data_IF_593105645023
#
_entry.id   IF_593105645023
#
_cell.length_a   1.000
_cell.length_b   1.000
_cell.length_c   1.000
_cell.angle_alpha   90.00
_cell.angle_beta   90.00
_cell.angle_gamma   90.00
#
_symmetry.space_group_name_H-M   'P 1'
#
loop_
_entity.id
_entity.type
_entity.pdbx_description
1 polymer ?
#
# COMPACT_ATOMS: atom_id res chain seq x y z
N UNK A 1 -29.45 -39.93 -17.39
CA UNK A 1 -28.53 -39.72 -17.89
C UNK A 1 -28.17 -38.10 -17.73
N UNK A 2 -28.73 -37.38 -18.86
CA UNK A 2 -28.52 -35.79 -19.04
C UNK A 2 -28.58 -35.41 -17.49
N UNK A 3 -29.25 -35.14 -16.82
CA UNK A 3 -29.06 -34.18 -15.69
C UNK A 3 -28.30 -34.57 -14.34
N UNK A 4 -27.27 -35.47 -15.02
CA UNK A 4 -26.19 -35.73 -13.54
C UNK A 4 -25.03 -34.87 -14.55
N UNK A 5 -24.80 -34.83 -15.61
CA UNK A 5 -24.34 -34.25 -16.16
C UNK A 5 -24.35 -32.54 -16.02
N UNK A 6 -25.11 -31.83 -16.19
CA UNK A 6 -25.70 -30.66 -15.99
C UNK A 6 -25.89 -30.47 -14.67
N UNK A 7 -25.68 -31.49 -13.81
CA UNK A 7 -25.56 -30.91 -12.09
C UNK A 7 -24.08 -31.03 -11.77
N UNK A 8 -23.48 -31.80 -12.52
CA UNK A 8 -21.62 -31.93 -12.22
C UNK A 8 -21.27 -30.84 -12.69
N UNK A 9 -21.56 -30.00 -13.98
CA UNK A 9 -20.74 -29.08 -14.51
C UNK A 9 -21.52 -27.73 -14.05
N UNK A 10 -22.57 -27.54 -13.08
CA UNK A 10 -23.15 -26.69 -12.14
C UNK A 10 -22.25 -26.70 -10.89
N UNK A 11 -22.27 -27.37 -10.74
CA UNK A 11 -21.42 -27.83 -9.03
C UNK A 11 -20.12 -27.18 -8.99
N UNK A 12 -19.32 -28.37 -10.30
CA UNK A 12 -18.17 -27.70 -10.81
C UNK A 12 -17.72 -26.31 -10.84
N UNK A 13 -18.41 -25.37 -11.70
CA UNK A 13 -18.28 -23.97 -11.84
C UNK A 13 -18.56 -23.20 -10.67
N UNK A 14 -20.05 -23.87 -9.85
CA UNK A 14 -19.92 -22.80 -8.44
C UNK A 14 -19.11 -23.12 -7.38
N UNK A 15 -18.07 -24.23 -7.33
CA UNK A 15 -17.08 -24.13 -6.90
C UNK A 15 -15.88 -23.53 -7.05
N UNK A 16 -15.33 -23.39 -8.68
CA UNK A 16 -14.39 -22.74 -9.04
C UNK A 16 -14.98 -21.22 -8.78
N UNK A 17 -16.00 -20.58 -8.91
CA UNK A 17 -16.45 -19.23 -9.13
C UNK A 17 -15.90 -19.09 -7.01
N UNK A 18 -16.82 -19.70 -6.34
CA UNK A 18 -16.26 -19.46 -4.74
C UNK A 18 -14.84 -19.68 -4.41
N UNK A 19 -13.82 -20.64 -5.06
CA UNK A 19 -12.48 -20.94 -5.16
C UNK A 19 -12.00 -19.60 -4.76
N UNK A 20 -12.18 -18.98 -6.70
CA UNK A 20 -11.39 -18.15 -7.12
C UNK A 20 -11.92 -16.42 -5.82
N UNK A 21 -13.13 -16.26 -5.81
CA UNK A 21 -13.95 -15.43 -4.39
C UNK A 21 -13.27 -15.48 -3.32
N UNK A 22 -13.06 -16.42 -2.74
CA UNK A 22 -12.30 -16.97 -1.64
C UNK A 22 -10.91 -16.44 -1.43
N UNK A 23 -10.27 -16.98 -2.56
CA UNK A 23 -8.86 -16.24 -3.06
C UNK A 23 -8.59 -14.36 -3.52
N UNK A 24 -9.55 -14.29 -3.93
CA UNK A 24 -9.51 -12.40 -4.36
C UNK A 24 -9.88 -11.96 -2.46
N UNK A 25 -10.89 -12.06 -1.95
CA UNK A 25 -11.21 -12.10 -0.69
C UNK A 25 -9.45 -12.35 0.26
N UNK A 26 -8.78 -13.08 0.34
CA UNK A 26 -7.84 -13.35 0.84
C UNK A 26 -6.64 -12.39 0.15
N UNK A 27 -6.38 -12.25 -0.88
CA UNK A 27 -5.56 -11.03 -1.63
C UNK A 27 -6.25 -9.70 -1.58
N UNK A 28 -7.04 -9.42 -0.96
CA UNK A 28 -8.09 -7.90 -0.43
C UNK A 28 -7.85 -7.95 0.35
N UNK A 29 -7.42 -8.35 1.76
CA UNK A 29 -7.11 -8.38 3.11
C UNK A 29 -5.61 -7.91 3.09
N UNK A 30 -4.94 -7.15 2.55
CA UNK A 30 -3.68 -6.74 2.23
C UNK A 30 -4.03 -5.33 3.56
N UNK A 31 -2.68 -4.88 4.41
CA UNK A 31 -2.99 -4.00 5.52
C UNK A 31 -3.05 -3.34 4.84
N UNK A 32 -3.87 -2.41 5.47
CA UNK A 32 -4.04 -0.59 5.22
C UNK A 32 -3.05 -0.29 5.38
N UNK A 33 -2.09 0.55 4.08
CA UNK A 33 -0.94 1.10 4.44
C UNK A 33 -0.87 2.41 5.60
N UNK A 34 -0.51 1.71 6.46
CA UNK A 34 -0.22 2.33 8.10
C UNK A 34 0.95 3.15 8.27
N UNK A 35 1.34 4.20 7.24
CA UNK A 35 2.42 5.19 7.37
C UNK A 35 2.65 5.69 8.67
N UNK A 36 3.55 5.78 8.87
CA UNK A 36 4.10 6.32 10.64
C UNK A 36 3.60 7.56 10.44
N UNK A 37 3.02 8.30 11.59
CA UNK A 37 2.05 9.39 12.06
C UNK A 37 3.35 10.49 11.47
N UNK A 38 3.01 11.11 10.23
CA UNK A 38 4.46 12.05 9.78
C UNK A 38 3.30 13.35 10.74
N UNK A 39 3.48 13.99 11.84
CA UNK A 39 3.07 15.23 11.65
C UNK A 39 3.74 16.32 10.61
N UNK A 40 3.43 17.77 10.43
CA UNK A 40 4.14 18.58 10.15
C UNK A 40 3.41 20.22 10.59
N UNK A 41 3.85 20.56 10.65
CA UNK A 41 3.79 22.03 11.06
C UNK A 41 3.41 23.05 10.37
N UNK A 42 3.25 22.92 8.70
CA UNK A 42 2.71 23.59 7.70
C UNK A 42 4.18 24.29 7.44
N UNK A 43 4.96 23.82 7.97
CA UNK A 43 6.70 24.96 7.33
C UNK A 43 7.22 23.89 6.43
N UNK A 44 7.05 22.54 6.48
CA UNK A 44 7.33 21.87 5.71
C UNK A 44 8.57 20.98 6.56
N UNK A 45 7.89 21.07 7.81
CA UNK A 45 8.53 20.63 8.78
C UNK A 45 8.27 19.19 9.06
N UNK A 46 8.94 17.79 9.30
CA UNK A 46 8.09 16.61 9.89
C UNK A 46 8.63 15.89 10.80
N UNK A 47 8.25 15.22 11.84
CA UNK A 47 8.33 14.57 12.75
C UNK A 47 7.65 12.85 12.93
N UNK A 48 8.69 12.01 12.89
CA UNK A 48 8.09 10.67 13.16
C UNK A 48 8.73 10.19 14.34
N UNK A 49 7.79 9.85 14.90
CA UNK A 49 8.11 8.81 16.40
C UNK A 49 8.71 10.44 17.68
N UNK A 50 8.19 11.47 17.49
CA UNK A 50 8.49 12.19 18.17
C UNK A 50 10.28 12.61 17.68
N UNK A 51 10.55 12.47 16.42
CA UNK A 51 12.01 12.90 15.95
C UNK A 51 11.87 13.71 14.78
N UNK A 52 12.74 14.72 14.77
CA UNK A 52 12.63 15.91 14.14
C UNK A 52 13.47 15.29 12.70
N UNK A 53 12.69 14.97 11.06
CA UNK A 53 13.05 14.79 10.19
C UNK A 53 14.60 15.33 9.58
N UNK A 54 15.54 15.04 9.72
CA UNK A 54 16.54 15.78 8.63
C UNK A 54 17.51 15.07 7.91
N UNK A 55 17.45 15.78 7.22
CA UNK A 55 18.36 15.48 5.54
C UNK A 55 19.34 14.97 5.74
N UNK A 56 20.23 13.72 5.60
CA UNK A 56 21.11 13.02 5.73
C UNK A 56 22.38 13.62 4.84
N UNK A 57 21.81 14.19 3.72
CA UNK A 57 22.69 14.51 2.88
C UNK A 57 23.44 16.09 2.79
N UNK A 58 21.89 17.23 2.88
CA UNK A 58 22.49 18.27 3.20
C UNK A 58 21.98 19.19 4.61
N UNK A 59 21.63 18.07 5.36
CA UNK A 59 21.28 18.74 6.70
C UNK A 59 20.06 19.53 6.89
N UNK A 60 19.33 19.86 5.64
CA UNK A 60 18.26 20.45 5.58
C UNK A 60 17.19 19.68 6.49
N UNK A 61 15.84 20.58 7.13
CA UNK A 61 14.80 19.80 8.01
C UNK A 61 13.54 20.45 7.28
N UNK A 62 13.57 21.08 6.13
CA UNK A 62 12.24 21.17 4.88
C UNK A 62 12.08 20.18 4.02
N UNK A 63 10.88 19.42 3.89
CA UNK A 63 10.98 18.41 2.95
C UNK A 63 9.64 18.63 2.70
N UNK A 64 8.92 18.05 1.34
CA UNK A 64 7.72 18.25 1.25
C UNK A 64 6.93 16.70 1.35
N UNK A 65 6.18 16.01 1.72
CA UNK A 65 5.53 14.74 1.11
C UNK A 65 4.78 14.60 -0.07
N UNK A 66 4.60 13.62 -0.53
CA UNK A 66 4.20 13.06 -1.19
C UNK A 66 3.92 11.32 -0.80
N UNK A 67 2.74 11.58 -0.99
CA UNK A 67 1.90 9.75 -1.16
C UNK A 67 2.34 9.26 -2.57
N UNK A 68 2.71 7.75 -2.41
CA UNK A 68 3.58 7.16 -3.82
C UNK A 68 2.42 6.20 -3.98
N UNK A 69 1.80 5.76 -5.24
CA UNK A 69 1.25 4.22 -5.02
C UNK A 69 1.96 3.25 -5.62
N UNK A 70 2.58 2.34 -4.97
CA UNK A 70 3.87 1.53 -5.27
C UNK A 70 3.11 0.51 -6.49
N UNK A 71 2.21 0.88 -7.73
CA UNK A 71 1.55 0.51 -8.70
C UNK A 71 1.84 -1.14 -9.35
N UNK A 72 1.99 -1.95 -9.68
CA UNK A 72 2.04 -3.06 -10.32
C UNK A 72 1.02 -2.67 -11.65
N UNK A 73 1.44 -3.41 -13.11
CA UNK A 73 0.76 -2.65 -13.98
C UNK A 73 -0.79 -3.32 -14.13
N UNK A 74 -0.36 -4.34 -13.83
CA UNK A 74 -2.36 -4.88 -13.80
C UNK A 74 -3.14 -4.78 -12.86
N UNK A 75 -2.92 -3.57 -11.91
CA UNK A 75 -3.74 -3.62 -10.65
C UNK A 75 -4.37 -1.81 -11.65
N UNK A 76 -3.50 -1.55 -11.83
CA UNK A 76 -4.10 -0.12 -12.78
C UNK A 76 -4.81 -0.46 -13.81
N UNK A 77 -5.31 -1.70 -14.50
CA UNK A 77 -5.48 -2.13 -15.60
C UNK A 77 -7.47 -2.15 -15.52
N UNK A 78 -7.15 -3.11 -13.74
CA UNK A 78 -8.41 -3.43 -13.28
C UNK A 78 -9.35 -2.31 -11.99
N UNK A 79 -8.44 -1.14 -12.18
CA UNK A 79 -8.96 0.06 -11.72
C UNK A 79 -8.58 -0.61 -10.06
N UNK A 80 -7.62 -1.00 -9.71
CA UNK A 80 -8.14 -1.91 -8.25
C UNK A 80 -7.00 -1.44 -7.40
N UNK A 81 -6.94 0.40 -7.40
CA UNK A 81 -5.61 1.18 -6.51
C UNK A 81 -6.13 1.39 -5.18
N UNK A 82 -6.95 0.47 -4.74
CA UNK A 82 -7.08 0.18 -3.74
C UNK A 82 -6.27 -0.90 -2.70
N UNK A 83 -5.74 -1.68 -3.86
CA UNK A 83 -5.38 -3.11 -3.06
C UNK A 83 -3.59 -3.00 -2.93
N UNK A 84 -3.56 -1.36 -3.07
CA UNK A 84 -2.17 -1.26 -3.50
C UNK A 84 -0.76 -0.82 -2.28
N UNK A 85 -0.42 -1.22 -1.85
CA UNK A 85 0.92 -0.73 -0.71
C UNK A 85 1.12 0.43 -1.15
N UNK A 86 1.02 1.60 -0.65
CA UNK A 86 1.02 2.89 -0.69
C UNK A 86 2.27 2.85 0.49
N UNK A 87 3.49 4.01 -0.07
CA UNK A 87 4.31 4.85 0.62
C UNK A 87 4.59 6.01 0.73
N UNK A 88 4.96 6.88 2.03
CA UNK A 88 5.34 7.95 2.03
C UNK A 88 6.57 8.55 1.39
N UNK A 89 6.88 9.38 1.10
CA UNK A 89 8.19 9.70 0.68
C UNK A 89 8.16 11.58 1.12
N UNK A 90 9.45 11.52 1.68
CA UNK A 90 9.18 13.13 1.88
C UNK A 90 10.69 13.36 0.71
N UNK A 91 10.55 14.71 0.03
CA UNK A 91 11.16 15.04 -0.90
C UNK A 91 12.32 16.33 -0.27
N UNK A 92 13.85 16.64 0.14
CA UNK A 92 14.21 17.43 0.03
C UNK A 92 14.16 18.92 -0.53
N UNK A 93 13.63 19.81 0.06
CA UNK A 93 13.45 21.23 -0.81
C UNK A 93 14.97 22.29 -1.19
N UNK A 94 16.00 21.49 -0.37
CA UNK A 94 17.49 21.96 -0.95
C UNK A 94 17.87 21.13 -1.59
N UNK A 95 18.25 19.62 -1.51
CA UNK A 95 18.92 19.03 -2.59
C UNK A 95 17.69 17.51 -3.13
N UNK A 96 16.96 18.11 -3.47
CA UNK A 96 15.91 16.74 -3.85
C UNK A 96 15.95 15.20 -3.51
N UNK A 97 16.83 15.29 -2.52
CA UNK A 97 16.94 13.64 -1.68
C UNK A 97 15.42 13.38 -1.24
N UNK A 98 15.45 12.29 -1.95
CA UNK A 98 14.35 11.08 -1.41
C UNK A 98 14.54 10.38 -0.29
N UNK A 99 13.50 10.46 0.91
CA UNK A 99 13.68 9.91 1.69
C UNK A 99 12.49 8.95 2.03
N UNK A 100 12.17 7.42 2.34
CA UNK A 100 11.09 6.38 2.03
C UNK A 100 10.78 6.60 3.42
N UNK A 101 9.60 6.41 3.73
CA UNK A 101 9.51 5.47 5.16
C UNK A 101 8.13 4.35 4.84
N UNK A 102 8.44 3.39 4.78
CA UNK A 102 7.68 1.77 4.71
C UNK A 102 6.78 1.98 5.98
N UNK A 103 5.98 1.00 6.04
CA UNK A 103 5.75 0.70 7.45
C UNK A 103 6.11 -0.07 8.22
N UNK A 104 6.22 0.22 9.52
CA UNK A 104 6.60 -0.58 10.45
C UNK A 104 6.36 -1.72 10.60
N UNK A 105 6.56 -2.71 10.85
CA UNK A 105 5.77 -4.00 11.35
C UNK A 105 5.43 -3.76 13.25
N UNK A 106 4.79 -3.74 13.46
CA UNK A 106 3.95 -3.66 14.63
C UNK A 106 4.01 -4.75 15.77
N UNK A 107 4.90 -6.00 15.17
CA UNK A 107 4.70 -6.82 15.87
C UNK A 107 6.38 -6.87 16.18
N UNK A 108 7.42 -6.02 16.42
CA UNK A 108 9.19 -6.23 16.66
C UNK A 108 9.20 -5.64 18.15
N UNK A 109 8.13 -5.30 18.87
CA UNK A 109 8.38 -5.55 20.56
C UNK A 109 8.54 -6.75 21.34
#
# INVERSE_FOLDING_TARGET
MQYWLVALAVVGGLAVVLGIGFLILRAASTPRVISPSLNTDGEGHFDVLGKRVQCAHCGSDRFAAREILLNTWLLSLLNLEWLDAGSTVLTCHKCGRLTWFSQADADEQ
#
